data_IF_439516364654
#
_entry.id   IF_439516364654
#
_cell.length_a   1.000
_cell.length_b   1.000
_cell.length_c   1.000
_cell.angle_alpha   90.00
_cell.angle_beta   90.00
_cell.angle_gamma   90.00
#
_symmetry.space_group_name_H-M   'P 1'
#
loop_
_entity.id
_entity.type
_entity.pdbx_description
1 polymer ?
#
# COMPACT_ATOMS: atom_id res chain seq x y z
N UNK A 1 65.40 43.18 -40.05
CA UNK A 1 63.90 43.78 -39.74
C UNK A 1 62.92 42.65 -39.45
N UNK A 2 61.94 42.84 -38.68
CA UNK A 2 61.80 41.20 -37.96
C UNK A 2 60.60 40.63 -38.39
N UNK A 3 60.64 39.72 -37.98
CA UNK A 3 60.07 38.43 -37.16
C UNK A 3 58.45 38.55 -37.13
N UNK A 4 57.18 37.47 -37.72
CA UNK A 4 56.52 37.10 -36.96
C UNK A 4 56.22 36.16 -36.98
N UNK A 5 56.30 35.16 -35.61
CA UNK A 5 55.89 33.80 -35.34
C UNK A 5 54.63 33.64 -35.18
N UNK A 6 53.99 32.37 -35.65
CA UNK A 6 52.62 32.01 -35.28
C UNK A 6 52.82 31.17 -34.04
N UNK A 7 52.30 31.47 -32.74
CA UNK A 7 52.08 31.07 -31.64
C UNK A 7 50.57 30.26 -32.21
N UNK A 8 50.00 29.25 -31.62
CA UNK A 8 49.08 28.65 -31.10
C UNK A 8 49.25 28.41 -29.76
N UNK A 9 48.26 28.34 -29.00
CA UNK A 9 48.26 28.24 -27.28
C UNK A 9 47.07 27.40 -27.60
N UNK A 10 47.15 25.60 -27.40
CA UNK A 10 46.57 24.83 -26.99
C UNK A 10 46.12 24.60 -25.71
N UNK A 11 44.86 24.76 -25.15
CA UNK A 11 44.12 25.06 -23.82
C UNK A 11 43.49 23.47 -23.52
N UNK A 12 44.19 22.97 -23.07
CA UNK A 12 43.81 21.41 -22.35
C UNK A 12 42.92 21.87 -21.16
N UNK A 13 41.95 21.50 -21.20
CA UNK A 13 40.80 21.75 -20.16
C UNK A 13 40.80 20.17 -19.21
N UNK A 14 41.44 19.81 -18.77
CA UNK A 14 41.14 18.66 -17.55
C UNK A 14 39.62 18.27 -16.86
N UNK A 15 38.39 17.80 -17.58
CA UNK A 15 37.38 17.66 -16.72
C UNK A 15 37.90 16.50 -15.92
N UNK A 16 37.98 16.65 -14.63
CA UNK A 16 37.80 15.00 -13.70
C UNK A 16 36.04 14.95 -13.53
N UNK A 17 35.47 13.74 -13.95
CA UNK A 17 34.43 13.62 -13.68
C UNK A 17 34.86 12.29 -12.23
N UNK A 18 34.30 13.07 -11.31
CA UNK A 18 33.83 12.62 -10.15
C UNK A 18 32.49 12.03 -10.05
N UNK A 19 32.98 10.84 -10.19
CA UNK A 19 31.20 9.10 -10.18
C UNK A 19 31.00 9.48 -8.90
N UNK A 20 30.54 10.29 -8.18
CA UNK A 20 29.37 9.81 -6.81
C UNK A 20 28.28 8.47 -7.54
N UNK A 21 28.51 7.43 -7.03
CA UNK A 21 27.19 6.91 -6.89
C UNK A 21 26.59 7.13 -5.74
N UNK A 22 25.35 7.41 -5.90
CA UNK A 22 24.09 7.40 -5.13
C UNK A 22 23.96 6.09 -4.13
N UNK A 23 24.04 6.31 -2.87
CA UNK A 23 24.05 5.31 -2.28
C UNK A 23 22.58 5.66 -1.68
N UNK A 24 21.65 4.92 -2.47
CA UNK A 24 20.23 4.68 -1.92
C UNK A 24 20.56 3.69 -0.74
N UNK A 25 20.40 4.20 0.21
CA UNK A 25 20.07 3.01 1.54
C UNK A 25 18.76 3.45 1.94
N UNK A 26 18.01 2.14 1.92
CA UNK A 26 16.33 2.35 2.00
C UNK A 26 16.19 3.11 3.41
N UNK A 27 15.56 3.79 4.00
CA UNK A 27 15.24 4.63 4.91
C UNK A 27 14.32 3.84 5.73
N UNK A 28 14.68 2.81 6.42
CA UNK A 28 13.16 1.99 7.34
C UNK A 28 12.87 3.27 7.78
N UNK A 29 11.63 3.75 8.23
CA UNK A 29 11.09 4.92 8.85
C UNK A 29 11.26 4.44 10.31
N UNK A 30 12.08 5.72 10.89
CA UNK A 30 12.24 5.69 12.09
C UNK A 30 11.50 6.16 13.62
N UNK A 31 11.70 5.15 14.56
CA UNK A 31 10.19 5.11 15.36
C UNK A 31 10.23 6.46 15.85
N UNK A 32 8.98 6.38 16.07
CA UNK A 32 8.33 8.14 16.66
C UNK A 32 8.70 7.98 18.19
N UNK A 33 9.67 9.59 18.56
CA UNK A 33 9.95 9.50 19.56
C UNK A 33 9.26 8.97 20.82
N UNK A 34 7.60 9.72 20.20
CA UNK A 34 6.55 9.83 21.14
C UNK A 34 5.12 9.63 20.44
N UNK A 35 4.14 8.99 21.12
CA UNK A 35 3.11 9.03 20.46
C UNK A 35 2.88 7.81 19.00
N UNK A 36 2.09 8.11 18.52
CA UNK A 36 1.84 6.89 17.21
C UNK A 36 2.24 7.73 15.72
N UNK A 37 2.64 6.79 15.07
CA UNK A 37 2.75 6.92 13.25
C UNK A 37 1.96 6.26 12.48
N UNK A 38 2.09 6.65 11.57
CA UNK A 38 1.27 6.00 10.19
C UNK A 38 1.94 5.44 9.29
N UNK A 39 2.22 4.23 8.95
CA UNK A 39 2.82 4.01 7.42
C UNK A 39 1.80 3.81 6.60
N UNK A 40 1.82 4.00 4.91
CA UNK A 40 1.00 4.04 4.22
C UNK A 40 1.17 2.63 3.58
N UNK A 41 0.34 1.68 2.73
CA UNK A 41 1.30 0.63 1.85
C UNK A 41 1.93 0.99 0.72
N UNK A 42 3.14 0.64 0.56
CA UNK A 42 3.83 0.49 -0.72
C UNK A 42 3.71 -0.06 -1.81
N UNK A 43 2.32 -1.43 -1.62
CA UNK A 43 2.07 -1.62 -3.13
C UNK A 43 0.11 -1.89 -2.90
N UNK A 44 -0.86 -2.20 -3.49
CA UNK A 44 -1.90 -2.43 -3.50
C UNK A 44 -1.95 -3.26 -4.48
N UNK A 45 -2.78 -4.55 -4.60
CA UNK A 45 -2.88 -5.71 -6.04
C UNK A 45 -4.10 -5.72 -5.77
N UNK A 46 -5.12 -5.85 -6.69
CA UNK A 46 -6.75 -6.79 -6.89
C UNK A 46 -6.16 -7.56 -7.47
N UNK A 47 -6.28 -8.69 -7.15
CA UNK A 47 -6.69 -10.26 -7.41
C UNK A 47 -8.10 -11.11 -7.40
N UNK A 48 -7.68 -11.60 -8.30
CA UNK A 48 -9.11 -11.68 -9.36
C UNK A 48 -9.32 -13.72 -8.90
N UNK A 49 -10.59 -13.95 -8.06
CA UNK A 49 -10.64 -15.35 -7.44
C UNK A 49 -11.00 -15.96 -8.86
N UNK A 50 -12.17 -15.52 -9.80
CA UNK A 50 -12.29 -16.14 -11.31
C UNK A 50 -10.90 -16.15 -12.43
N UNK A 51 -9.90 -15.45 -11.95
CA UNK A 51 -8.92 -15.17 -13.04
C UNK A 51 -7.58 -15.72 -12.00
N UNK A 52 -7.36 -16.52 -11.72
CA UNK A 52 -6.54 -16.46 -10.18
C UNK A 52 -5.22 -16.22 -10.67
N UNK A 53 -4.39 -16.41 -11.55
CA UNK A 53 -3.35 -16.06 -12.24
C UNK A 53 -3.51 -14.89 -12.83
N UNK A 54 -3.94 -13.94 -12.39
CA UNK A 54 -4.27 -12.58 -12.85
C UNK A 54 -3.95 -11.83 -11.33
N UNK A 55 -3.30 -10.55 -11.29
CA UNK A 55 -2.79 -9.61 -10.71
C UNK A 55 -2.37 -8.04 -11.14
N UNK A 56 -3.58 -7.00 -10.68
CA UNK A 56 -2.73 -5.69 -10.90
C UNK A 56 -2.60 -4.60 -9.98
N UNK A 57 -1.81 -4.00 -10.22
CA UNK A 57 -1.82 -3.04 -9.06
C UNK A 57 -2.73 -1.58 -9.14
N UNK A 58 -3.05 -1.61 -7.96
CA UNK A 58 -4.00 -0.68 -7.69
C UNK A 58 -4.22 0.61 -7.28
N UNK A 59 -4.43 1.77 -7.72
CA UNK A 59 -4.14 2.90 -6.96
C UNK A 59 -5.05 3.36 -5.50
N UNK A 60 -5.69 2.36 -5.31
CA UNK A 60 -6.30 2.69 -4.38
C UNK A 60 -6.67 1.43 -3.39
N UNK A 61 -7.84 1.57 -2.57
CA UNK A 61 -8.46 0.26 -2.17
C UNK A 61 -9.64 -0.17 -2.61
N UNK A 62 -9.78 -1.13 -3.05
CA UNK A 62 -10.40 -1.53 -3.91
C UNK A 62 -11.13 -3.37 -4.11
N UNK A 63 -12.31 -3.60 -3.31
CA UNK A 63 -12.98 -4.93 -3.68
C UNK A 63 -13.98 -5.11 -4.36
N UNK A 64 -14.77 -5.77 -4.42
CA UNK A 64 -15.93 -5.61 -5.53
C UNK A 64 -16.90 -6.66 -5.44
N UNK A 65 -17.96 -7.41 -5.28
CA UNK A 65 -18.62 -8.58 -5.76
C UNK A 65 -19.68 -8.08 -6.74
N UNK A 66 -19.65 -9.11 -7.69
CA UNK A 66 -20.72 -8.77 -8.48
C UNK A 66 -21.69 -10.66 -9.17
N UNK A 67 -22.45 -10.35 -8.95
CA UNK A 67 -23.58 -11.64 -9.45
C UNK A 67 -23.51 -12.61 -8.42
N UNK A 68 -23.48 -12.26 -6.99
CA UNK A 68 -23.29 -13.43 -5.56
C UNK A 68 -22.07 -14.05 -5.77
N UNK A 69 -20.86 -13.56 -6.31
CA UNK A 69 -19.29 -13.88 -6.66
C UNK A 69 -18.14 -13.02 -6.25
N UNK A 70 -17.62 -12.91 -5.43
CA UNK A 70 -16.32 -12.22 -5.11
C UNK A 70 -15.59 -11.85 -6.47
N UNK A 71 -15.29 -10.81 -7.22
CA UNK A 71 -14.63 -10.48 -8.43
C UNK A 71 -13.17 -10.07 -8.08
N UNK A 72 -13.26 -9.22 -7.14
CA UNK A 72 -12.08 -8.60 -7.16
C UNK A 72 -11.63 -8.45 -4.94
N UNK A 73 -10.58 -9.46 -4.97
CA UNK A 73 -10.01 -9.27 -3.26
C UNK A 73 -8.85 -8.23 -3.78
N UNK A 74 -8.33 -8.06 -2.91
CA UNK A 74 -6.81 -7.11 -2.12
C UNK A 74 -5.90 -7.65 -1.47
N UNK A 75 -4.60 -7.45 -1.93
CA UNK A 75 -3.38 -7.58 -1.60
C UNK A 75 -3.21 -6.11 -1.11
N UNK A 76 -3.00 -6.05 0.45
CA UNK A 76 -1.71 -5.13 0.71
C UNK A 76 -0.28 -5.28 1.45
N UNK A 77 0.54 -4.62 0.97
CA UNK A 77 1.72 -4.71 1.01
C UNK A 77 2.37 -3.22 1.90
N UNK A 78 2.49 -3.72 2.97
CA UNK A 78 3.19 -2.65 3.89
C UNK A 78 4.89 -3.25 4.32
N UNK A 79 5.97 -1.95 3.77
CA UNK A 79 7.25 -2.37 4.16
C UNK A 79 7.65 -1.10 5.41
N UNK A 80 8.79 -1.36 5.58
CA UNK A 80 9.81 -0.26 6.43
C UNK A 80 8.87 0.13 7.70
N UNK A 81 8.12 -0.71 8.21
CA UNK A 81 7.59 -0.16 9.49
C UNK A 81 8.63 -0.58 10.37
N UNK A 82 9.06 0.18 11.61
CA UNK A 82 10.21 -0.29 12.35
C UNK A 82 10.38 -1.44 13.06
N UNK A 83 11.54 -2.03 12.71
CA UNK A 83 11.53 -3.67 13.51
C UNK A 83 11.10 -3.11 15.33
N UNK A 84 11.52 -2.10 15.99
CA UNK A 84 11.44 -1.95 17.11
C UNK A 84 9.81 -1.40 17.98
N UNK A 85 9.19 -1.82 16.54
CA UNK A 85 7.67 -1.31 17.15
C UNK A 85 6.78 -2.24 17.76
N UNK A 86 6.43 -1.82 18.91
CA UNK A 86 5.28 -3.02 20.03
C UNK A 86 4.37 -3.04 19.63
N UNK A 87 3.79 -2.02 19.36
CA UNK A 87 2.24 -1.76 18.78
C UNK A 87 1.55 -1.64 17.38
N UNK A 88 0.87 -2.46 16.69
CA UNK A 88 0.58 -2.33 15.59
C UNK A 88 -1.13 -2.54 15.13
N UNK A 89 -1.31 -1.30 14.34
CA UNK A 89 -3.17 -1.95 14.49
C UNK A 89 -3.28 -1.51 12.61
N UNK A 90 -3.91 -1.85 11.70
CA UNK A 90 -4.53 -2.02 10.79
C UNK A 90 -6.05 -0.54 10.68
N UNK A 91 -5.48 0.18 10.00
CA UNK A 91 -7.04 1.69 9.76
C UNK A 91 -7.12 1.70 8.42
N UNK A 92 -7.93 2.50 8.56
CA UNK A 92 -8.20 3.54 6.91
C UNK A 92 -8.87 4.22 7.34
N UNK A 93 -8.52 5.29 6.40
CA UNK A 93 -9.02 7.05 6.51
C UNK A 93 -9.60 7.62 5.30
N UNK A 94 -10.83 8.35 5.73
CA UNK A 94 -11.16 9.56 4.54
C UNK A 94 -10.79 11.01 4.76
N UNK A 95 -10.16 11.54 3.77
CA UNK A 95 -10.17 13.35 3.76
C UNK A 95 -11.70 13.59 3.49
N UNK A 96 -11.68 14.86 3.27
CA UNK A 96 -12.24 15.82 2.53
C UNK A 96 -12.94 15.51 1.52
N UNK A 97 -14.42 15.49 1.45
CA UNK A 97 -15.22 14.89 0.40
C UNK A 97 -14.23 15.29 -0.92
N UNK A 98 -14.19 16.57 -1.11
CA UNK A 98 -13.74 17.48 -2.03
C UNK A 98 -11.99 16.94 -2.86
N UNK A 99 -11.58 16.00 -1.50
CA UNK A 99 -10.08 15.62 -1.91
C UNK A 99 -9.68 13.84 -1.84
N UNK A 100 -11.22 13.26 -2.29
CA UNK A 100 -10.87 12.00 -2.23
C UNK A 100 -11.47 11.50 -3.41
N UNK A 101 -11.38 10.39 -3.74
CA UNK A 101 -12.00 9.60 -4.55
C UNK A 101 -12.83 8.45 -3.26
N UNK A 102 -13.67 8.28 -3.00
CA UNK A 102 -14.31 7.43 -2.43
C UNK A 102 -15.80 6.94 -3.15
N UNK A 103 -15.84 5.84 -3.24
CA UNK A 103 -16.63 5.19 -4.12
C UNK A 103 -17.76 4.16 -3.42
N UNK A 104 -18.50 4.27 -2.78
CA UNK A 104 -19.03 2.67 -1.88
C UNK A 104 -20.94 2.48 -2.43
N UNK A 105 -20.69 1.49 -3.29
CA UNK A 105 -22.02 0.98 -4.50
C UNK A 105 -21.83 -0.42 -3.91
N UNK A 106 -23.47 -0.30 -3.29
CA UNK A 106 -24.46 -1.90 -3.13
C UNK A 106 -24.58 -1.44 -1.70
N UNK A 107 -25.58 -2.14 -1.10
CA UNK A 107 -25.64 -2.87 0.43
C UNK A 107 -24.93 -3.11 1.18
N UNK A 108 -23.72 -3.48 1.37
CA UNK A 108 -23.10 -4.19 2.44
C UNK A 108 -21.85 -4.06 2.00
N UNK A 109 -20.82 -3.04 2.39
CA UNK A 109 -19.61 -2.22 2.31
C UNK A 109 -18.29 -3.30 3.38
N UNK A 110 -18.96 -4.39 4.46
CA UNK A 110 -18.61 -4.83 5.38
C UNK A 110 -17.65 -5.81 4.25
N UNK A 111 -16.01 -5.32 5.29
CA UNK A 111 -14.81 -5.81 4.65
C UNK A 111 -13.68 -6.46 5.69
N UNK A 112 -13.33 -8.12 5.45
CA UNK A 112 -13.10 -8.11 6.34
C UNK A 112 -11.44 -8.27 5.52
N UNK A 113 -10.38 -8.08 6.59
CA UNK A 113 -8.90 -7.96 6.52
C UNK A 113 -8.32 -9.38 7.67
N UNK A 114 -7.33 -9.96 6.64
CA UNK A 114 -6.45 -10.70 7.26
C UNK A 114 -5.38 -10.16 7.21
N UNK A 115 -4.22 -10.62 7.94
CA UNK A 115 -3.29 -10.63 8.00
C UNK A 115 -2.65 -12.04 8.02
N UNK A 116 -1.78 -11.80 6.62
CA UNK A 116 -0.62 -13.14 5.91
C UNK A 116 0.62 -13.54 6.55
N UNK A 117 0.54 -14.97 6.57
CA UNK A 117 2.01 -14.90 7.13
C UNK A 117 3.58 -14.91 6.69
N UNK A 118 3.21 -14.91 4.96
CA UNK A 118 3.91 -14.22 4.37
C UNK A 118 3.77 -13.57 3.05
N UNK A 119 4.27 -13.31 1.94
CA UNK A 119 3.68 -12.64 0.82
C UNK A 119 4.62 -13.20 -0.78
N UNK A 120 3.71 -13.93 -1.67
CA UNK A 120 4.48 -13.80 -3.05
C UNK A 120 5.52 -12.84 -3.03
N UNK A 121 6.50 -13.81 -4.08
CA UNK A 121 7.71 -12.50 -5.29
C UNK A 121 6.72 -12.12 -5.73
N UNK A 122 7.34 -10.37 -5.40
CA UNK A 122 6.63 -9.25 -6.74
C UNK A 122 6.38 -9.60 -7.80
N UNK A 123 6.72 -10.83 -8.66
CA UNK A 123 6.72 -11.20 -10.29
C UNK A 123 5.75 -12.40 -10.34
N UNK A 124 5.31 -12.65 -8.91
CA UNK A 124 4.12 -13.84 -8.92
C UNK A 124 3.00 -13.44 -8.36
N UNK A 125 2.94 -12.10 -8.08
CA UNK A 125 1.67 -11.66 -6.85
C UNK A 125 0.30 -12.27 -8.06
N UNK A 126 -0.73 -13.19 -7.37
CA UNK A 126 -2.03 -13.10 -7.76
C UNK A 126 -2.64 -14.27 -6.63
N UNK A 127 -4.06 -14.14 -7.30
CA UNK A 127 -4.93 -15.03 -5.66
C UNK A 127 -4.36 -16.51 -5.44
N UNK A 128 -3.69 -17.37 -6.60
CA UNK A 128 -3.62 -18.58 -6.19
C UNK A 128 -2.24 -18.53 -5.26
N UNK A 129 -1.04 -17.76 -5.56
CA UNK A 129 0.25 -17.81 -4.69
C UNK A 129 0.07 -16.74 -3.35
N UNK A 130 -0.72 -16.53 -3.18
CA UNK A 130 -1.28 -15.61 -2.08
C UNK A 130 -2.16 -16.52 -1.11
N UNK A 131 -2.69 -17.69 -1.44
CA UNK A 131 -3.59 -18.14 -0.78
C UNK A 131 -2.66 -19.51 0.23
N UNK A 132 -1.55 -19.40 -0.39
CA UNK A 132 -0.36 -20.27 -0.31
C UNK A 132 0.00 -19.52 1.15
N UNK A 133 0.13 -18.55 1.79
CA UNK A 133 0.28 -17.10 3.49
C UNK A 133 -1.24 -16.66 3.63
N UNK A 134 -2.23 -17.59 3.26
CA UNK A 134 -3.46 -17.17 3.53
C UNK A 134 -3.62 -18.54 4.85
N UNK A 135 -2.95 -18.78 5.40
CA UNK A 135 -3.16 -19.92 6.68
C UNK A 135 -3.62 -18.91 7.88
N UNK A 136 -3.55 -18.37 8.07
CA UNK A 136 -4.56 -17.48 9.50
C UNK A 136 -5.63 -17.11 9.19
N UNK A 137 -6.57 -18.08 10.11
CA UNK A 137 -8.05 -18.30 9.93
C UNK A 137 -8.77 -16.98 9.96
N UNK A 138 -8.33 -16.67 11.35
CA UNK A 138 -8.90 -15.37 12.19
C UNK A 138 -8.89 -14.31 11.09
N UNK A 139 -9.51 -13.56 11.37
CA UNK A 139 -9.49 -11.90 10.54
C UNK A 139 -9.21 -11.21 11.81
N UNK A 140 -8.13 -10.56 11.36
CA UNK A 140 -7.96 -8.87 12.32
C UNK A 140 -9.18 -7.93 12.73
N UNK A 141 -10.39 -7.97 11.81
CA UNK A 141 -11.45 -6.93 11.88
C UNK A 141 -12.44 -6.79 10.79
N UNK A 142 -12.96 -6.18 10.95
CA UNK A 142 -13.41 -5.76 9.49
C UNK A 142 -13.56 -4.23 9.42
N UNK A 143 -13.24 -3.57 8.31
CA UNK A 143 -13.95 -2.48 8.09
C UNK A 143 -15.14 -2.23 7.02
N UNK A 144 -16.02 -1.20 8.25
CA UNK A 144 -17.48 -1.00 7.41
C UNK A 144 -17.26 0.02 6.69
N UNK A 145 -17.53 0.10 5.30
CA UNK A 145 -17.53 0.95 4.46
C UNK A 145 -18.97 1.23 3.99
N UNK A 146 -19.83 1.15 4.83
CA UNK A 146 -21.63 1.05 4.45
C UNK A 146 -21.98 2.09 4.25
N UNK A 147 -21.77 3.29 3.61
CA UNK A 147 -22.91 4.78 3.49
C UNK A 147 -21.58 5.75 4.03
N UNK A 148 -20.35 4.86 4.06
CA UNK A 148 -18.64 5.84 4.55
C UNK A 148 -18.77 6.94 3.94
N UNK A 149 -18.67 6.95 1.92
CA UNK A 149 -18.49 7.95 1.05
C UNK A 149 -19.20 8.96 1.17
N UNK A 150 -20.50 9.36 1.84
CA UNK A 150 -21.06 10.36 2.23
C UNK A 150 -20.77 11.20 3.37
N UNK A 151 -19.67 10.53 4.48
CA UNK A 151 -19.39 11.06 5.84
C UNK A 151 -17.99 11.73 5.63
N UNK A 152 -17.72 12.93 6.46
CA UNK A 152 -17.13 13.74 6.50
C UNK A 152 -15.34 12.59 6.97
N UNK A 153 -14.61 13.85 6.92
CA UNK A 153 -13.19 13.09 6.80
C UNK A 153 -13.21 12.48 8.51
N UNK A 154 -12.58 10.98 8.69
CA UNK A 154 -12.61 10.86 9.56
C UNK A 154 -11.50 9.30 9.45
N UNK A 155 -10.68 8.89 10.64
CA UNK A 155 -10.24 7.28 10.82
C UNK A 155 -10.77 6.81 11.43
N UNK A 156 -10.39 5.25 11.29
CA UNK A 156 -10.73 4.18 11.66
C UNK A 156 -9.90 2.88 12.15
N UNK A 157 -10.21 2.64 13.21
CA UNK A 157 -9.30 1.18 13.59
C UNK A 157 -9.92 0.12 13.47
N UNK A 158 -9.33 -0.88 12.54
CA UNK A 158 -9.98 -1.83 11.95
C UNK A 158 -9.90 -3.35 13.51
N UNK A 159 -8.48 -3.70 13.64
CA UNK A 159 -8.16 -4.22 14.32
C UNK A 159 -6.19 -4.23 14.43
N UNK A 160 -5.46 -4.81 15.77
CA UNK A 160 -4.83 -4.91 16.15
C UNK A 160 -4.14 -6.06 15.03
N UNK A 161 -2.26 -6.10 15.10
CA UNK A 161 -2.12 -6.82 13.91
C UNK A 161 -0.36 -7.36 14.87
N UNK A 162 0.15 -8.55 14.02
CA UNK A 162 1.48 -8.43 14.83
C UNK A 162 2.24 -7.61 14.16
N UNK A 163 3.23 -7.05 14.58
CA UNK A 163 4.32 -6.22 14.30
C UNK A 163 5.29 -6.67 13.44
N UNK A 164 6.01 -6.18 12.02
CA UNK A 164 6.90 -7.02 11.29
C UNK A 164 7.15 -5.47 10.28
N UNK A 165 8.40 -5.69 10.16
CA UNK A 165 8.85 -4.44 9.05
C UNK A 165 8.42 -4.91 7.69
N UNK A 166 7.80 -6.05 7.62
CA UNK A 166 7.04 -6.23 6.18
C UNK A 166 5.79 -6.75 6.93
N UNK A 167 4.36 -5.94 6.84
CA UNK A 167 3.03 -6.69 6.93
C UNK A 167 2.08 -6.60 6.06
N UNK A 168 1.90 -7.83 5.64
CA UNK A 168 1.37 -7.98 4.10
C UNK A 168 -0.52 -8.30 4.75
N UNK A 169 -1.15 -8.01 4.25
CA UNK A 169 -2.94 -8.22 4.05
C UNK A 169 -3.38 -8.50 3.25
N UNK A 170 -4.90 -9.33 3.48
CA UNK A 170 -5.55 -9.76 2.32
C UNK A 170 -6.96 -8.83 2.81
N UNK A 171 -7.62 -8.29 1.67
CA UNK A 171 -8.92 -7.89 2.08
C UNK A 171 -9.94 -8.15 0.92
N UNK A 172 -11.25 -8.26 1.52
CA UNK A 172 -12.29 -8.96 0.91
C UNK A 172 -13.73 -8.75 1.32
N UNK A 173 -14.22 -8.50 0.68
CA UNK A 173 -15.71 -8.20 1.38
C UNK A 173 -16.37 -9.54 2.04
N UNK A 174 -16.95 -9.56 3.15
CA UNK A 174 -17.46 -10.71 4.16
C UNK A 174 -18.05 -11.47 3.65
N UNK A 175 -19.23 -10.37 2.44
CA UNK A 175 -20.70 -11.02 2.04
C UNK A 175 -20.17 -11.11 0.56
N UNK A 176 -20.09 -11.80 0.06
CA UNK A 176 -19.72 -12.12 -1.68
C UNK A 176 -21.42 -12.39 -2.50
N UNK A 177 -22.47 -11.98 -1.48
CA UNK A 177 -23.55 -12.77 -2.06
C UNK A 177 -24.20 -10.55 -2.54
N UNK A 178 -24.68 -10.53 -3.81
CA UNK A 178 -25.15 -9.02 -4.47
C UNK A 178 -24.02 -8.71 -4.76
N UNK A 179 -24.28 -7.21 -5.35
CA UNK A 179 -23.27 -6.30 -6.32
C UNK A 179 -22.84 -5.05 -5.29
N UNK A 180 -21.61 -5.43 -4.17
CA UNK A 180 -20.91 -4.32 -3.88
C UNK A 180 -19.68 -3.72 -4.47
N UNK A 181 -19.49 -2.79 -4.65
CA UNK A 181 -18.05 -2.18 -4.94
C UNK A 181 -17.53 -1.11 -4.21
N UNK A 182 -16.85 -1.32 -3.64
CA UNK A 182 -15.98 -0.54 -2.69
C UNK A 182 -14.70 0.23 -3.34
N UNK A 183 -14.39 1.33 -3.67
CA UNK A 183 -13.20 1.85 -3.92
C UNK A 183 -12.70 3.55 -3.28
N UNK A 184 -11.85 3.09 -2.45
CA UNK A 184 -10.74 4.28 -2.03
C UNK A 184 -9.54 4.80 -2.20
N UNK A 185 -9.32 5.63 -2.94
CA UNK A 185 -7.96 6.17 -3.09
C UNK A 185 -6.57 5.66 -2.17
N UNK A 186 -5.78 5.66 -2.33
CA UNK A 186 -4.86 5.71 -1.79
C UNK A 186 -3.93 7.05 -1.48
N UNK A 187 -3.96 7.98 -0.68
CA UNK A 187 -2.37 9.14 -0.66
C UNK A 187 -2.39 9.28 0.75
N UNK A 188 -2.00 10.03 1.00
CA UNK A 188 -1.63 10.75 2.61
C UNK A 188 -2.99 11.05 3.75
N UNK A 189 -3.95 11.34 2.84
CA UNK A 189 -5.14 11.58 3.62
C UNK A 189 -6.43 10.63 3.72
N UNK A 190 -6.31 9.49 2.79
CA UNK A 190 -7.00 8.30 2.33
C UNK A 190 -6.67 6.98 1.91
N UNK A 191 -7.22 5.86 2.63
CA UNK A 191 -6.76 4.58 2.35
C UNK A 191 -6.50 3.75 3.01
N UNK A 192 -5.98 3.03 3.31
CA UNK A 192 -5.46 2.01 4.72
C UNK A 192 -4.00 2.47 5.16
N UNK A 193 -3.89 2.56 6.08
CA UNK A 193 -2.72 2.66 7.11
C UNK A 193 -2.64 1.23 7.71
N UNK A 194 -1.33 1.07 8.07
CA UNK A 194 -0.50 0.62 9.37
C UNK A 194 -0.35 1.96 10.43
N UNK A 195 -1.29 1.97 11.99
CA UNK A 195 -0.53 2.71 12.43
C UNK A 195 -0.23 1.65 13.91
N UNK A 196 0.63 2.49 14.14
CA UNK A 196 2.39 1.92 15.20
C UNK A 196 2.53 2.78 15.92
N UNK A 197 3.11 2.32 17.08
CA UNK A 197 4.05 3.05 18.11
C UNK A 197 5.10 2.00 18.47
N UNK A 198 6.15 2.65 19.11
CA UNK A 198 7.51 2.29 20.01
C UNK A 198 7.08 2.75 21.35
#
# INVERSE_FOLDING_TARGET
MPSFANTFLALASLLAVSSAAPTVVPRASSCPSTGKARAQPSALYNVYPSAPNVAKKSPGFHIETYNNASQVEQLLVFSDIPAEAKSCSVGWAQGERPERIFIVKGGDGLTSVKQLSGFPDAKNVNYNTAKEFDTIDESVGAADFTNWDDLPAQGHIIGSIDCKSSIYLKAALRNPDGNTKVFLEQNSKNGLYIEYSC
#
